data_IF_005297991593
#
_entry.id   IF_005297991593
#
_cell.length_a   1.000
_cell.length_b   1.000
_cell.length_c   1.000
_cell.angle_alpha   90.00
_cell.angle_beta   90.00
_cell.angle_gamma   90.00
#
_symmetry.space_group_name_H-M   'P 1'
#
loop_
_entity.id
_entity.type
_entity.pdbx_description
1 polymer ?
#
# COMPACT_ATOMS: atom_id res chain seq x y z
N UNK A 1 -8.35 2.45 -19.58
CA UNK A 1 -9.58 2.07 -18.34
C UNK A 1 -9.04 2.75 -17.51
N UNK A 2 -9.45 3.66 -16.89
CA UNK A 2 -8.81 4.99 -16.21
C UNK A 2 -9.02 3.92 -14.59
N UNK A 3 -8.14 3.22 -13.95
CA UNK A 3 -8.01 2.51 -12.75
C UNK A 3 -8.61 3.53 -11.31
N UNK A 4 -9.49 4.05 -11.44
CA UNK A 4 -9.92 4.25 -10.10
C UNK A 4 -9.58 3.88 -8.76
N UNK A 5 -8.81 4.47 -7.48
CA UNK A 5 -8.27 3.72 -6.53
C UNK A 5 -10.22 4.46 -5.26
N UNK A 6 -10.16 3.09 -4.58
CA UNK A 6 -10.84 3.26 -3.54
C UNK A 6 -10.62 4.22 -2.45
N UNK A 7 -11.44 4.57 -1.62
CA UNK A 7 -10.93 5.17 -0.35
C UNK A 7 -9.74 4.65 0.36
N UNK A 8 -9.80 3.51 0.90
CA UNK A 8 -8.95 2.53 1.82
C UNK A 8 -8.23 2.24 0.58
N UNK A 9 -8.10 1.95 -0.69
CA UNK A 9 -6.38 1.88 -1.50
C UNK A 9 -5.96 3.11 -1.40
N UNK A 10 -6.62 4.43 -1.48
CA UNK A 10 -5.88 5.58 -1.52
C UNK A 10 -5.33 6.29 0.33
N UNK A 11 -6.09 5.11 1.36
CA UNK A 11 -5.59 5.18 2.83
C UNK A 11 -4.54 4.65 2.62
N UNK A 12 -4.46 3.29 2.30
CA UNK A 12 -3.06 2.27 2.20
C UNK A 12 -1.84 2.95 1.85
N UNK A 13 -1.73 3.10 0.51
CA UNK A 13 -1.15 4.07 -0.11
C UNK A 13 -0.36 4.97 0.34
N UNK A 14 -1.02 6.22 1.02
CA UNK A 14 -0.83 7.07 1.71
C UNK A 14 -0.08 6.71 2.95
N UNK A 15 -0.42 5.80 3.76
CA UNK A 15 0.10 5.71 4.86
C UNK A 15 1.64 5.20 4.74
N UNK A 16 1.68 4.02 3.23
CA UNK A 16 2.92 3.20 3.06
C UNK A 16 3.86 4.24 2.87
N UNK A 17 3.55 5.50 2.09
CA UNK A 17 4.26 6.33 1.27
C UNK A 17 5.10 7.51 2.94
N UNK A 18 4.04 7.38 3.81
CA UNK A 18 4.29 8.31 5.07
C UNK A 18 5.40 7.36 5.60
N UNK A 19 5.03 6.38 5.76
CA UNK A 19 5.81 5.04 6.33
C UNK A 19 7.33 5.20 5.57
N UNK A 20 7.39 5.23 4.58
CA UNK A 20 8.90 5.19 3.84
C UNK A 20 9.27 6.45 3.12
N UNK A 21 8.95 7.77 3.67
CA UNK A 21 9.09 9.09 4.42
C UNK A 21 10.11 9.41 5.81
N UNK A 22 9.14 8.02 6.30
CA UNK A 22 10.01 8.75 7.77
C UNK A 22 10.66 7.03 7.90
N UNK A 23 11.74 7.31 7.30
CA UNK A 23 13.01 5.74 7.06
C UNK A 23 12.22 4.46 6.88
N UNK A 24 11.38 4.24 6.74
CA UNK A 24 10.53 2.79 6.73
C UNK A 24 10.05 2.42 5.55
N UNK A 25 11.39 2.02 4.59
CA UNK A 25 10.93 1.86 3.09
C UNK A 25 10.05 0.40 2.86
N UNK A 26 10.50 -0.31 3.54
CA UNK A 26 9.53 -1.47 3.52
C UNK A 26 8.33 -1.78 4.44
N UNK A 27 7.22 -1.09 4.69
CA UNK A 27 6.50 -1.74 6.02
C UNK A 27 5.99 -3.44 5.99
N UNK A 28 5.79 -3.82 7.21
CA UNK A 28 5.02 -4.89 7.33
C UNK A 28 3.44 -4.49 7.23
N UNK A 29 2.92 -5.64 6.75
CA UNK A 29 1.39 -5.50 6.51
C UNK A 29 0.80 -5.51 8.07
N UNK A 30 1.56 -6.06 8.94
CA UNK A 30 0.16 -5.56 10.57
C UNK A 30 0.97 -3.91 10.99
N UNK A 31 2.11 -3.41 10.27
CA UNK A 31 2.02 -1.82 10.63
C UNK A 31 1.35 -0.89 9.55
N UNK A 32 0.76 -1.22 8.74
CA UNK A 32 0.20 -0.78 7.49
C UNK A 32 -1.37 -1.21 8.27
N UNK A 33 -1.80 -2.14 8.56
CA UNK A 33 -2.98 -2.28 9.53
C UNK A 33 -3.15 -1.00 10.83
N UNK A 34 -2.10 -1.46 12.10
CA UNK A 34 -2.46 -0.38 12.77
C UNK A 34 -2.36 0.91 12.45
N UNK A 35 -2.02 1.26 11.93
CA UNK A 35 -1.52 2.97 11.14
C UNK A 35 -3.17 3.41 10.49
N UNK A 36 -3.81 2.45 9.45
CA UNK A 36 -5.22 2.84 8.63
C UNK A 36 -6.25 3.11 9.26
N UNK A 37 -6.06 1.78 10.65
CA UNK A 37 -7.52 1.83 11.15
C UNK A 37 -8.68 0.82 10.25
N UNK A 38 -8.07 -0.03 9.47
CA UNK A 38 -8.52 -0.77 8.29
C UNK A 38 -8.41 -2.08 8.96
N UNK A 39 -9.47 -2.68 9.11
CA UNK A 39 -9.79 -4.19 9.73
C UNK A 39 -8.28 -5.27 8.96
N UNK A 40 -7.72 -6.17 9.53
CA UNK A 40 -6.99 -6.82 8.84
C UNK A 40 -7.09 -7.77 7.85
N UNK A 41 -7.98 -8.34 7.80
CA UNK A 41 -8.60 -8.87 6.63
C UNK A 41 -8.58 -7.90 5.26
N UNK A 42 -9.42 -6.83 5.49
CA UNK A 42 -9.68 -6.08 4.29
C UNK A 42 -8.21 -5.17 4.05
N UNK A 43 -6.88 -4.94 4.73
CA UNK A 43 -5.88 -4.68 4.32
C UNK A 43 -5.14 -5.76 3.91
N UNK A 44 -5.12 -7.13 4.10
CA UNK A 44 -4.24 -8.19 3.41
C UNK A 44 -5.05 -8.02 1.76
N UNK A 45 -6.45 -7.89 2.00
CA UNK A 45 -6.90 -8.11 0.34
C UNK A 45 -6.86 -6.66 -0.32
N UNK A 46 -6.60 -5.64 0.17
CA UNK A 46 -6.62 -4.83 -0.58
C UNK A 46 -5.15 -4.39 -1.09
N UNK A 47 -4.23 -5.09 -0.16
CA UNK A 47 -2.73 -5.13 -0.30
C UNK A 47 -2.54 -6.16 -1.32
N UNK A 48 -3.04 -6.76 -1.85
CA UNK A 48 -3.06 -8.06 -2.52
C UNK A 48 -3.26 -7.79 -3.96
N UNK A 49 -4.78 -6.82 -3.82
CA UNK A 49 -5.12 -6.34 -5.37
C UNK A 49 -4.68 -5.20 -5.87
N UNK A 50 -3.55 -4.20 -4.59
CA UNK A 50 -2.82 -3.10 -5.33
C UNK A 50 -1.45 -4.00 -5.58
N UNK A 51 -0.86 -4.86 -5.31
CA UNK A 51 0.10 -5.47 -6.00
C UNK A 51 -0.24 -6.46 -7.15
N UNK A 52 -1.48 -6.70 -7.53
CA UNK A 52 -1.88 -7.53 -8.67
C UNK A 52 -2.08 -6.41 -9.46
N UNK A 53 -2.43 -5.17 -9.51
CA UNK A 53 -2.83 -3.60 -9.96
C UNK A 53 -1.65 -3.15 -10.36
N UNK A 54 0.05 -4.04 -9.71
CA UNK A 54 1.34 -3.19 -9.53
C UNK A 54 1.57 -1.95 -9.16
N UNK A 55 0.61 -1.41 -8.05
CA UNK A 55 0.64 -0.52 -7.49
C UNK A 55 1.30 -0.51 -6.11
N UNK A 56 2.04 -1.74 -5.59
CA UNK A 56 2.67 -2.20 -4.20
C UNK A 56 3.36 -3.34 -5.08
N UNK A 57 4.32 -3.60 -4.45
CA UNK A 57 5.50 -4.68 -4.66
C UNK A 57 5.52 -5.32 -3.11
N UNK A 58 5.06 -6.67 -3.38
CA UNK A 58 5.49 -7.62 -2.03
C UNK A 58 6.51 -8.26 -1.74
N UNK A 59 6.57 -8.19 -0.89
CA UNK A 59 8.41 -8.93 -0.09
C UNK A 59 8.27 -10.10 0.86
N UNK A 60 7.34 -11.34 0.47
CA UNK A 60 7.32 -11.89 1.27
C UNK A 60 8.70 -13.17 1.93
N UNK A 61 9.69 -12.77 1.07
CA UNK A 61 10.95 -13.78 1.71
C UNK A 61 11.53 -12.63 2.58
N UNK A 62 11.62 -11.48 2.84
CA UNK A 62 12.12 -10.55 4.18
C UNK A 62 12.36 -10.87 5.37
N UNK A 63 10.83 -11.28 5.83
CA UNK A 63 10.39 -11.79 7.03
C UNK A 63 9.63 -12.33 6.94
N UNK A 64 8.74 -13.08 8.19
CA UNK A 64 7.87 -13.80 8.77
C UNK A 64 6.32 -12.66 8.40
N UNK A 65 6.93 -11.69 8.74
CA UNK A 65 5.73 -10.85 8.13
C UNK A 65 5.65 -9.88 6.57
N UNK A 66 4.96 -10.34 5.97
CA UNK A 66 5.11 -9.96 4.18
C UNK A 66 5.15 -8.49 4.13
N UNK A 67 6.75 -7.78 3.39
CA UNK A 67 6.53 -6.76 3.35
C UNK A 67 6.11 -5.51 2.02
N UNK A 68 5.53 -4.61 2.55
CA UNK A 68 5.26 -4.08 1.09
C UNK A 68 5.89 -2.86 0.75
N UNK A 69 5.84 -2.25 -0.96
CA UNK A 69 6.63 -0.95 -1.10
C UNK A 69 5.77 -0.05 -1.77
N UNK A 70 5.48 0.77 -2.24
CA UNK A 70 4.54 1.36 -3.22
C UNK A 70 5.27 1.73 -4.59
N UNK A 71 5.08 1.05 -5.31
CA UNK A 71 5.91 1.07 -7.19
C UNK A 71 5.60 2.79 -7.41
N UNK A 72 6.61 3.05 -8.69
CA UNK A 72 6.27 4.31 -8.89
C UNK A 72 4.62 4.58 -9.83
N UNK A 73 4.14 3.54 -10.18
CA UNK A 73 3.06 3.26 -10.35
C UNK A 73 1.75 3.75 -9.79
N UNK A 74 2.18 3.15 -8.39
CA UNK A 74 1.01 3.51 -7.36
C UNK A 74 1.07 4.72 -7.16
N UNK A 75 1.81 5.67 -6.81
CA UNK A 75 2.56 6.73 -6.58
C UNK A 75 1.68 7.56 -7.16
N UNK A 76 2.27 7.31 -8.67
CA UNK A 76 1.26 8.16 -9.98
C UNK A 76 0.03 8.19 -9.99
N UNK A 77 -0.72 6.89 -9.79
CA UNK A 77 -1.98 6.76 -9.25
C UNK A 77 -2.76 7.72 -8.29
N UNK A 78 -2.05 7.96 -7.23
CA UNK A 78 -2.16 8.31 -6.12
C UNK A 78 -2.54 9.39 -6.06
N UNK A 79 -1.59 10.12 -6.54
CA UNK A 79 -1.24 11.73 -6.65
C UNK A 79 -2.03 12.31 -8.65
N UNK A 80 -2.19 11.40 -9.35
CA UNK A 80 -2.72 12.12 -10.56
C UNK A 80 -4.12 12.08 -10.54
N UNK A 81 -4.59 11.30 -9.23
CA UNK A 81 -6.52 11.57 -9.12
C UNK A 81 -7.26 12.87 -8.39
N UNK A 82 -6.13 13.89 -8.30
CA UNK A 82 -6.32 14.86 -7.72
C UNK A 82 -6.01 16.65 -8.07
N UNK A 83 -6.36 16.57 -9.56
CA UNK A 83 -6.32 17.86 -10.77
C UNK A 83 -7.84 17.89 -11.07
#
# INVERSE_FOLDING_TARGET
>A
MATTLSEDEKTILRYMIDLEDRGSEWPPARRIVTGTAIGSLRVEALLSTLALRGFVAAHPNLDEDPRYSVTSSGRQTLFKGGS
#
